data_IF_560549553274
#
_entry.id   IF_560549553274
#
_cell.length_a   1.000
_cell.length_b   1.000
_cell.length_c   1.000
_cell.angle_alpha   90.00
_cell.angle_beta   90.00
_cell.angle_gamma   90.00
#
_symmetry.space_group_name_H-M   'P 1'
#
loop_
_entity.id
_entity.type
_entity.pdbx_description
1 polymer ?
#
# COMPACT_ATOMS: atom_id res chain seq x y z
N UNK A 1 6.79 23.10 -11.66
CA UNK A 1 7.93 22.65 -11.96
C UNK A 1 8.92 22.13 -11.65
N UNK A 2 8.73 21.28 -10.81
CA UNK A 2 9.72 20.46 -10.13
C UNK A 2 9.21 18.79 -10.00
N UNK A 3 8.30 18.47 -10.10
CA UNK A 3 7.44 16.87 -9.15
C UNK A 3 6.04 16.90 -9.96
N UNK A 4 5.82 17.86 -11.65
CA UNK A 4 5.27 17.75 -12.08
C UNK A 4 5.18 16.27 -13.13
N UNK A 5 5.75 16.01 -13.62
CA UNK A 5 5.71 14.87 -14.68
C UNK A 5 6.58 13.55 -13.30
N UNK A 6 5.85 13.82 -12.17
CA UNK A 6 6.47 12.53 -11.21
C UNK A 6 5.00 11.38 -11.45
N UNK A 7 5.12 10.45 -11.17
CA UNK A 7 3.53 9.43 -11.19
C UNK A 7 3.16 10.21 -9.94
N UNK A 8 1.77 10.10 -10.43
CA UNK A 8 0.79 10.35 -9.54
C UNK A 8 1.00 11.75 -8.78
N UNK A 9 1.17 12.75 -9.71
CA UNK A 9 1.46 14.18 -9.20
C UNK A 9 0.81 14.88 -10.17
N UNK A 10 0.13 14.81 -11.48
CA UNK A 10 -0.23 15.55 -12.59
C UNK A 10 -1.87 15.92 -11.71
N UNK A 11 -2.79 15.35 -11.31
CA UNK A 11 -4.44 14.97 -10.49
C UNK A 11 -4.28 14.73 -9.61
N UNK A 12 -4.66 15.18 -8.55
CA UNK A 12 -5.06 14.79 -7.21
C UNK A 12 -6.49 13.47 -7.20
N UNK A 13 -7.37 13.98 -8.01
CA UNK A 13 -8.01 12.36 -8.58
C UNK A 13 -7.76 11.09 -8.87
N UNK A 14 -6.40 11.01 -9.71
CA UNK A 14 -5.72 9.19 -9.60
C UNK A 14 -5.53 9.17 -8.10
N UNK A 15 -4.97 9.76 -7.15
CA UNK A 15 -4.95 9.64 -5.79
C UNK A 15 -6.06 9.30 -5.19
N UNK A 16 -7.16 9.94 -5.14
CA UNK A 16 -8.15 10.19 -4.53
C UNK A 16 -8.77 8.50 -5.06
N UNK A 17 -9.03 8.01 -6.25
CA UNK A 17 -9.51 6.76 -6.72
C UNK A 17 -8.87 5.63 -6.21
N UNK A 18 -7.46 5.74 -6.21
CA UNK A 18 -6.70 4.52 -5.48
C UNK A 18 -7.38 4.11 -4.14
N UNK A 19 -7.15 5.57 -3.53
CA UNK A 19 -7.41 5.22 -1.93
C UNK A 19 -9.24 5.10 -1.68
N UNK A 20 -10.08 4.81 -2.79
CA UNK A 20 -11.49 4.71 -2.72
C UNK A 20 -11.56 3.28 -3.31
N UNK A 21 -10.63 2.43 -4.32
CA UNK A 21 -10.67 1.00 -4.21
C UNK A 21 -9.64 0.25 -3.65
N UNK A 22 -8.73 0.82 -2.47
CA UNK A 22 -8.16 0.38 -1.51
C UNK A 22 -9.34 0.66 -0.39
N UNK A 23 -10.23 1.27 -0.12
CA UNK A 23 -10.72 1.05 1.15
C UNK A 23 -12.05 0.66 0.64
N UNK A 24 -12.66 0.19 -0.56
CA UNK A 24 -13.39 -0.69 -0.70
C UNK A 24 -13.03 -2.06 -1.10
N UNK A 25 -11.86 -2.15 -1.07
CA UNK A 25 -11.23 -3.64 -1.19
C UNK A 25 -11.37 -3.45 0.43
N UNK A 26 -10.18 -3.50 1.37
CA UNK A 26 -9.89 -3.81 2.61
C UNK A 26 -11.24 -4.02 3.38
N UNK A 27 -12.39 -3.10 3.11
CA UNK A 27 -13.57 -2.91 3.96
C UNK A 27 -14.63 -3.83 3.24
N UNK A 28 -14.86 -4.14 2.31
CA UNK A 28 -16.00 -4.96 2.04
C UNK A 28 -15.67 -6.42 1.40
N UNK A 29 -14.94 -6.19 0.11
CA UNK A 29 -14.39 -7.25 -0.73
C UNK A 29 -13.67 -8.19 0.30
N UNK A 30 -12.54 -7.60 1.03
CA UNK A 30 -11.71 -8.84 1.52
C UNK A 30 -11.92 -9.32 2.64
N UNK A 31 -13.47 -8.67 3.68
CA UNK A 31 -13.39 -9.60 4.88
C UNK A 31 -14.69 -10.26 4.13
N UNK A 32 -15.50 -10.10 2.92
CA UNK A 32 -16.50 -11.16 2.80
C UNK A 32 -15.69 -12.43 2.15
N UNK A 33 -14.49 -12.05 1.33
CA UNK A 33 -13.73 -12.95 0.86
C UNK A 33 -13.14 -14.17 1.95
N UNK A 34 -12.79 -13.18 2.81
CA UNK A 34 -12.20 -14.39 4.06
C UNK A 34 -13.25 -15.21 5.08
N UNK A 35 -14.43 -14.50 4.96
CA UNK A 35 -14.76 -15.21 6.01
C UNK A 35 -14.98 -16.42 5.91
N UNK A 36 -14.92 -17.30 5.28
CA UNK A 36 -15.04 -18.81 5.35
C UNK A 36 -13.35 -19.40 5.30
N UNK A 37 -12.56 -18.86 5.33
CA UNK A 37 -11.17 -19.22 4.71
C UNK A 37 -10.39 -19.13 6.31
N UNK A 38 -9.16 -19.85 6.56
CA UNK A 38 -8.45 -19.77 7.67
C UNK A 38 -7.25 -19.09 6.97
N UNK A 39 -7.15 -18.08 7.83
CA UNK A 39 -5.71 -16.59 7.79
C UNK A 39 -4.48 -17.40 6.90
N UNK A 40 -4.46 -16.43 6.07
CA UNK A 40 -3.20 -16.90 5.52
C UNK A 40 -2.07 -16.38 6.33
N UNK A 41 -1.15 -17.65 6.50
CA UNK A 41 0.50 -17.93 6.63
C UNK A 41 1.02 -16.84 5.87
N UNK A 42 1.48 -15.62 5.87
CA UNK A 42 2.04 -14.47 5.05
C UNK A 42 3.25 -14.48 5.75
N UNK A 43 3.86 -15.07 7.17
CA UNK A 43 5.22 -14.67 7.66
C UNK A 43 5.82 -14.40 7.14
N UNK A 44 6.84 -15.41 6.51
CA UNK A 44 7.87 -15.26 5.28
C UNK A 44 7.68 -13.71 4.27
N UNK A 45 6.93 -13.54 3.91
CA UNK A 45 6.19 -11.89 3.17
C UNK A 45 6.41 -10.83 4.41
N UNK A 46 5.83 -11.10 5.46
CA UNK A 46 6.03 -10.03 6.23
C UNK A 46 7.36 -9.71 6.94
N UNK A 47 8.20 -10.75 6.95
CA UNK A 47 9.41 -10.05 7.21
C UNK A 47 10.39 -9.54 6.50
N UNK A 48 9.77 -9.97 5.01
CA UNK A 48 10.60 -9.15 3.78
C UNK A 48 10.33 -7.65 3.69
N UNK A 49 8.95 -7.46 3.61
CA UNK A 49 8.38 -6.36 3.89
C UNK A 49 8.71 -5.37 4.83
N UNK A 50 8.53 -5.60 6.29
CA UNK A 50 9.22 -4.58 7.27
C UNK A 50 11.21 -4.57 6.97
N UNK A 51 11.60 -5.30 6.65
CA UNK A 51 12.92 -5.01 6.20
C UNK A 51 12.94 -4.05 5.25
N UNK A 52 12.58 -3.96 3.97
CA UNK A 52 12.45 -3.10 2.97
C UNK A 52 11.89 -1.87 4.12
N UNK A 53 10.94 -2.01 4.15
CA UNK A 53 10.33 -0.82 5.07
C UNK A 53 11.10 0.11 6.00
N UNK A 54 12.25 -0.76 6.94
CA UNK A 54 13.03 -0.04 7.46
C UNK A 54 14.14 0.13 7.10
N UNK A 55 14.75 0.06 6.09
CA UNK A 55 15.51 0.29 5.10
C UNK A 55 15.46 1.41 4.27
N UNK A 56 13.94 1.57 3.70
CA UNK A 56 13.42 2.39 3.11
C UNK A 56 13.40 3.73 3.87
N UNK A 57 12.75 3.69 5.58
CA UNK A 57 13.05 4.69 6.13
C UNK A 57 13.93 5.53 6.58
N UNK A 58 15.23 4.39 6.85
CA UNK A 58 16.29 4.61 6.71
C UNK A 58 16.88 5.64 5.90
N UNK A 59 16.55 5.78 4.51
CA UNK A 59 17.41 6.10 3.26
C UNK A 59 16.39 7.83 3.57
N UNK A 60 15.25 7.53 3.53
CA UNK A 60 14.49 8.82 4.42
C UNK A 60 14.80 9.72 4.80
N UNK A 61 15.67 8.81 6.10
CA UNK A 61 15.88 9.62 7.01
C UNK A 61 17.11 10.15 7.24
N UNK A 62 18.35 9.65 6.03
CA UNK A 62 19.66 10.40 6.56
C UNK A 62 19.50 11.38 5.06
N UNK A 63 18.26 11.15 3.97
CA UNK A 63 18.63 12.34 2.63
C UNK A 63 17.50 13.14 2.87
#
# INVERSE_FOLDING_TARGET
>A
PRVADWPLMSNPASICAIIIIYLFFVLYIGPWYMKNRPAYSLNRLMIFYNISVAVASGIVFYG
#
